data_IF_366740253318
#
_entry.id   IF_366740253318
#
_cell.length_a   1.000
_cell.length_b   1.000
_cell.length_c   1.000
_cell.angle_alpha   90.00
_cell.angle_beta   90.00
_cell.angle_gamma   90.00
#
_symmetry.space_group_name_H-M   'P 1'
#
loop_
_entity.id
_entity.type
_entity.pdbx_description
1 polymer ?
#
# COMPACT_ATOMS: atom_id res chain seq x y z
N UNK A 1 -45.11 -42.79 3.64
CA UNK A 1 -44.97 -41.85 2.93
C UNK A 1 -43.42 -41.30 3.30
N UNK A 2 -42.65 -41.61 2.80
CA UNK A 2 -41.05 -41.26 2.84
C UNK A 2 -41.12 -40.37 1.97
N UNK A 3 -40.90 -38.76 2.05
CA UNK A 3 -40.82 -37.84 0.97
C UNK A 3 -38.89 -38.17 1.18
N UNK A 4 -38.65 -38.37 0.27
CA UNK A 4 -37.12 -38.47 -0.28
C UNK A 4 -36.64 -36.77 -0.53
N UNK A 5 -35.95 -36.56 0.24
CA UNK A 5 -35.05 -34.75 -0.23
C UNK A 5 -34.17 -34.90 -1.30
N UNK A 6 -35.23 -33.91 -2.24
CA UNK A 6 -34.54 -33.51 -3.26
C UNK A 6 -33.45 -33.23 -3.50
N UNK A 7 -32.26 -34.38 -4.10
CA UNK A 7 -30.88 -33.80 -3.91
C UNK A 7 -30.65 -32.92 -4.81
N UNK A 8 -30.26 -32.12 -4.80
CA UNK A 8 -29.79 -30.65 -5.28
C UNK A 8 -28.47 -31.33 -6.14
N UNK A 9 -28.57 -31.04 -7.71
CA UNK A 9 -27.53 -31.80 -8.43
C UNK A 9 -26.83 -30.40 -8.86
N UNK A 10 -24.98 -30.48 -8.99
CA UNK A 10 -24.85 -29.53 -9.76
C UNK A 10 -23.67 -29.89 -10.67
N UNK A 11 -23.46 -29.51 -12.74
CA UNK A 11 -23.07 -30.12 -13.42
C UNK A 11 -21.72 -29.95 -12.76
N UNK A 12 -20.59 -30.75 -13.55
CA UNK A 12 -19.00 -30.79 -12.83
C UNK A 12 -18.44 -29.89 -13.92
N UNK A 13 -17.93 -28.81 -13.88
CA UNK A 13 -17.05 -27.68 -14.55
C UNK A 13 -15.86 -28.23 -15.58
N UNK A 14 -15.71 -29.51 -15.40
CA UNK A 14 -14.69 -30.46 -16.27
C UNK A 14 -15.46 -30.91 -17.59
N UNK A 15 -16.36 -31.75 -16.87
CA UNK A 15 -17.05 -33.19 -17.75
C UNK A 15 -18.70 -32.65 -18.12
N UNK A 16 -19.00 -32.02 -17.41
CA UNK A 16 -20.58 -31.24 -17.73
C UNK A 16 -21.32 -32.41 -17.23
N UNK A 17 -20.99 -33.39 -16.34
CA UNK A 17 -22.14 -34.29 -15.68
C UNK A 17 -22.71 -33.86 -14.75
N UNK A 18 -24.14 -33.85 -13.99
CA UNK A 18 -24.09 -34.10 -12.62
C UNK A 18 -24.05 -34.81 -11.97
N UNK A 19 -23.74 -33.84 -11.17
CA UNK A 19 -23.18 -34.66 -9.85
C UNK A 19 -23.62 -33.70 -8.53
N UNK A 20 -23.63 -34.81 -7.10
CA UNK A 20 -24.26 -34.56 -5.90
C UNK A 20 -23.48 -33.08 -5.84
N UNK A 21 -24.30 -32.16 -4.86
CA UNK A 21 -23.52 -30.45 -4.68
C UNK A 21 -22.75 -30.99 -3.63
N UNK A 22 -23.04 -31.63 -2.51
CA UNK A 22 -22.05 -32.11 -1.46
C UNK A 22 -20.73 -32.88 -2.01
N UNK A 23 -20.52 -33.12 -3.35
CA UNK A 23 -19.42 -34.18 -3.80
C UNK A 23 -18.37 -33.23 -3.96
N UNK A 24 -16.97 -33.37 -2.93
CA UNK A 24 -15.81 -32.40 -3.13
C UNK A 24 -14.55 -33.76 -4.56
N UNK A 25 -15.43 -34.40 -4.70
CA UNK A 25 -14.62 -34.96 -6.13
C UNK A 25 -15.33 -35.21 -6.88
N UNK A 26 -15.26 -35.06 -8.17
CA UNK A 26 -16.52 -35.78 -9.25
C UNK A 26 -16.00 -37.35 -9.53
N UNK A 27 -17.26 -38.03 -9.46
CA UNK A 27 -16.57 -39.58 -9.56
C UNK A 27 -16.41 -40.04 -11.07
N UNK A 28 -16.57 -39.20 -12.07
CA UNK A 28 -16.40 -39.61 -13.72
C UNK A 28 -15.25 -39.04 -14.06
N UNK A 29 -14.66 -37.34 -13.80
CA UNK A 29 -13.13 -37.46 -13.96
C UNK A 29 -12.29 -36.89 -13.38
N UNK A 30 -12.60 -37.27 -11.53
CA UNK A 30 -11.54 -37.07 -10.72
C UNK A 30 -11.52 -35.26 -10.53
N UNK A 31 -12.45 -34.69 -10.96
CA UNK A 31 -11.76 -33.28 -10.96
C UNK A 31 -12.32 -32.84 -9.38
N UNK A 32 -11.18 -32.49 -8.46
CA UNK A 32 -11.58 -31.87 -7.08
C UNK A 32 -12.13 -30.69 -6.74
N UNK A 33 -13.28 -30.08 -6.61
CA UNK A 33 -13.46 -29.26 -6.07
C UNK A 33 -13.39 -28.12 -4.98
N UNK A 34 -12.69 -29.00 -3.96
CA UNK A 34 -11.60 -28.71 -2.85
C UNK A 34 -10.92 -27.37 -2.95
N UNK A 35 -9.86 -27.91 -4.02
CA UNK A 35 -9.56 -26.33 -5.10
C UNK A 35 -10.23 -25.84 -5.24
N UNK A 36 -11.30 -25.55 -5.53
CA UNK A 36 -12.39 -24.57 -6.23
C UNK A 36 -12.25 -23.05 -5.04
N UNK A 37 -12.04 -23.56 -4.34
CA UNK A 37 -12.42 -23.02 -2.79
C UNK A 37 -10.78 -22.13 -2.16
N UNK A 38 -9.81 -23.01 -2.65
CA UNK A 38 -8.29 -22.28 -2.17
C UNK A 38 -8.43 -21.37 -3.31
N UNK A 39 -8.23 -20.14 -2.85
CA UNK A 39 -8.04 -19.14 -3.49
C UNK A 39 -7.10 -19.05 -4.32
N UNK A 40 -6.62 -18.95 -5.65
CA UNK A 40 -5.31 -18.99 -6.46
C UNK A 40 -4.62 -18.15 -5.56
N UNK A 41 -3.05 -18.75 -4.97
CA UNK A 41 -2.15 -17.65 -4.46
C UNK A 41 -2.21 -15.99 -5.00
N UNK A 42 -2.51 -15.60 -4.08
CA UNK A 42 -2.67 -13.91 -4.69
C UNK A 42 -1.20 -13.82 -4.96
N UNK A 43 -1.00 -13.41 -6.42
CA UNK A 43 0.24 -12.99 -6.83
C UNK A 43 0.59 -11.86 -6.35
N UNK A 44 1.34 -12.04 -5.50
CA UNK A 44 1.74 -10.56 -4.34
C UNK A 44 2.48 -9.69 -5.18
N UNK A 45 1.93 -8.89 -5.64
CA UNK A 45 2.09 -7.53 -6.35
C UNK A 45 3.27 -6.51 -5.51
N UNK A 46 4.46 -6.41 -6.26
CA UNK A 46 5.51 -5.73 -5.70
C UNK A 46 5.15 -4.06 -5.49
N UNK A 47 4.17 -3.95 -6.26
CA UNK A 47 3.13 -2.65 -6.12
C UNK A 47 3.89 -1.75 -4.76
N UNK A 48 2.74 -2.21 -3.92
CA UNK A 48 3.14 -1.56 -2.77
C UNK A 48 4.47 -1.30 -1.83
N UNK A 49 5.37 -2.46 -2.38
CA UNK A 49 6.76 -2.36 -2.51
C UNK A 49 7.81 -0.95 -2.43
N UNK A 50 7.76 -1.28 -4.00
CA UNK A 50 7.99 -0.01 -4.73
C UNK A 50 7.76 1.33 -4.10
N UNK A 51 5.74 1.45 -4.50
CA UNK A 51 5.44 2.33 -3.61
C UNK A 51 6.37 3.15 -2.33
N UNK A 52 6.51 2.13 -1.10
CA UNK A 52 7.03 2.02 0.00
C UNK A 52 8.02 2.99 0.27
N UNK A 53 8.87 2.04 -1.17
CA UNK A 53 10.41 2.57 -0.69
C UNK A 53 10.42 4.63 -1.78
N UNK A 54 9.64 4.27 -2.80
CA UNK A 54 9.74 5.90 -3.28
C UNK A 54 9.33 6.63 -2.27
N UNK A 55 8.37 6.47 -1.26
CA UNK A 55 7.51 7.57 -0.18
C UNK A 55 9.38 8.20 0.60
N UNK A 56 9.48 6.62 1.01
CA UNK A 56 10.56 6.44 1.87
C UNK A 56 12.09 7.53 1.47
N UNK A 57 11.95 7.08 0.05
CA UNK A 57 13.33 8.22 -0.35
C UNK A 57 13.12 9.45 -0.65
N UNK A 58 11.70 9.86 -0.72
CA UNK A 58 11.00 11.39 -0.88
C UNK A 58 11.24 11.68 0.45
N UNK A 59 10.87 11.25 1.58
CA UNK A 59 10.98 11.13 3.05
C UNK A 59 12.56 11.50 3.79
N UNK A 60 13.44 10.96 3.36
CA UNK A 60 14.97 11.18 3.47
C UNK A 60 15.11 12.69 2.84
N UNK A 61 14.92 12.91 1.57
CA UNK A 61 15.19 13.73 0.71
C UNK A 61 14.58 15.15 1.71
N UNK A 62 13.20 14.97 1.95
CA UNK A 62 12.92 16.01 3.23
C UNK A 62 13.43 16.32 4.23
N UNK A 63 14.17 14.85 5.00
CA UNK A 63 14.54 15.39 5.93
C UNK A 63 16.21 16.00 5.74
N UNK A 64 16.97 16.17 5.20
CA UNK A 64 18.12 16.55 4.13
C UNK A 64 17.70 17.75 4.13
N UNK A 65 17.06 18.42 3.36
CA UNK A 65 16.63 19.54 2.56
C UNK A 65 15.75 20.56 3.92
N UNK A 66 15.27 20.17 4.91
CA UNK A 66 15.03 20.52 6.11
C UNK A 66 16.50 20.48 7.16
N UNK A 67 16.75 20.51 7.14
CA UNK A 67 18.40 20.37 8.13
C UNK A 67 18.87 21.11 7.78
N UNK A 68 19.15 21.02 5.81
CA UNK A 68 19.91 22.02 5.92
C UNK A 68 19.42 23.88 5.72
N UNK A 69 17.74 23.59 5.32
CA UNK A 69 17.10 24.82 5.78
C UNK A 69 17.12 25.44 6.81
N UNK A 70 17.14 24.35 8.07
CA UNK A 70 17.56 24.98 9.13
C UNK A 70 19.13 25.68 9.91
N UNK A 71 19.82 24.74 9.25
CA UNK A 71 21.33 25.44 9.53
C UNK A 71 21.64 26.45 9.01
N UNK A 72 21.40 26.77 7.66
CA UNK A 72 21.43 27.90 6.47
C UNK A 72 20.56 28.91 7.28
N UNK A 73 19.24 28.67 7.95
CA UNK A 73 18.83 29.74 8.95
C UNK A 73 19.34 30.11 9.51
N UNK A 74 20.09 29.57 10.94
CA UNK A 74 20.84 29.72 11.54
C UNK A 74 21.88 30.64 11.48
N UNK A 75 22.52 30.29 10.64
CA UNK A 75 23.95 30.63 9.91
C UNK A 75 23.79 32.08 9.32
N UNK A 76 22.49 32.15 9.06
CA UNK A 76 22.34 33.86 8.06
C UNK A 76 21.57 34.67 9.26
N UNK A 77 21.01 34.07 10.63
CA UNK A 77 20.68 35.05 11.09
C UNK A 77 21.35 35.77 11.57
N UNK A 78 22.83 36.31 11.73
CA UNK A 78 23.36 37.17 11.59
C UNK A 78 23.59 38.24 10.75
N UNK A 79 23.17 37.71 9.80
CA UNK A 79 22.81 39.19 8.26
C UNK A 79 21.84 39.07 7.95
N UNK A 80 20.78 38.98 8.49
CA UNK A 80 19.19 38.97 8.00
C UNK A 80 18.18 38.69 8.94
N UNK A 81 18.23 39.31 9.87
CA UNK A 81 17.17 39.03 10.98
C UNK A 81 15.36 38.70 10.65
N UNK A 82 15.24 38.97 9.40
CA UNK A 82 13.94 38.66 9.25
C UNK A 82 13.53 36.93 8.29
N UNK A 83 14.35 36.85 7.32
CA UNK A 83 14.36 35.63 6.87
C UNK A 83 14.92 34.75 7.19
N UNK A 84 15.91 34.43 7.73
CA UNK A 84 16.56 33.41 8.72
C UNK A 84 15.67 32.77 9.46
N UNK A 85 14.54 33.64 10.24
CA UNK A 85 13.78 33.00 11.03
C UNK A 85 12.38 32.36 10.16
N UNK A 86 12.17 32.73 8.93
CA UNK A 86 11.52 31.55 7.75
C UNK A 86 11.92 30.78 8.05
N UNK A 87 13.10 30.72 7.24
CA UNK A 87 13.86 29.11 6.72
C UNK A 87 14.27 28.44 8.08
N UNK A 88 14.31 28.98 8.73
CA UNK A 88 14.36 27.80 10.54
C UNK A 88 12.62 27.06 10.36
N UNK A 89 11.81 27.92 10.36
CA UNK A 89 10.53 27.21 10.90
C UNK A 89 10.17 26.12 9.56
N UNK A 90 10.59 26.74 8.55
CA UNK A 90 10.35 26.18 6.80
C UNK A 90 10.90 24.60 7.16
N UNK A 91 12.21 24.73 7.77
CA UNK A 91 12.85 23.94 7.62
C UNK A 91 12.49 22.28 8.78
N UNK A 92 12.02 23.35 9.79
CA UNK A 92 11.46 22.38 11.19
C UNK A 92 9.74 21.95 10.56
N UNK A 93 9.24 22.37 9.55
CA UNK A 93 8.13 21.81 8.78
C UNK A 93 8.47 20.74 7.97
N UNK A 94 9.58 21.00 6.97
CA UNK A 94 9.97 19.78 6.12
C UNK A 94 10.76 18.46 7.09
N UNK A 95 10.83 19.09 8.09
CA UNK A 95 11.53 17.69 9.29
C UNK A 95 10.30 16.63 9.57
N UNK A 96 9.48 17.52 9.70
CA UNK A 96 8.00 17.11 10.47
C UNK A 96 7.26 16.42 9.26
N UNK A 97 6.79 16.81 8.07
CA UNK A 97 6.64 16.46 7.04
C UNK A 97 7.42 15.08 6.71
N UNK A 98 8.96 15.00 6.69
CA UNK A 98 9.75 13.74 6.27
C UNK A 98 9.82 12.94 6.86
N UNK A 99 9.75 13.24 8.75
CA UNK A 99 9.10 12.33 9.53
C UNK A 99 8.06 11.26 9.43
N UNK A 100 6.79 12.20 9.13
CA UNK A 100 5.94 11.12 8.79
C UNK A 100 5.57 10.35 7.46
N UNK A 101 6.12 10.92 6.44
CA UNK A 101 6.34 10.39 5.52
C UNK A 101 7.38 9.36 5.61
N UNK A 102 8.18 9.20 6.39
CA UNK A 102 8.81 7.80 6.61
C UNK A 102 8.15 7.48 7.15
N UNK A 103 7.52 7.06 8.20
CA UNK A 103 6.27 6.45 8.96
C UNK A 103 5.37 5.89 8.20
N UNK A 104 5.04 6.80 7.12
CA UNK A 104 4.10 6.68 6.24
C UNK A 104 4.27 5.10 4.70
N UNK A 105 5.97 4.99 4.37
CA UNK A 105 6.07 4.39 3.96
C UNK A 105 6.91 3.31 4.46
N UNK A 106 6.96 3.26 5.46
CA UNK A 106 7.10 1.72 6.60
C UNK A 106 6.08 1.01 6.02
N UNK A 107 4.82 1.73 6.88
CA UNK A 107 3.61 1.11 6.57
C UNK A 107 3.19 0.49 5.17
N UNK A 108 3.51 1.38 4.45
CA UNK A 108 3.49 0.66 3.15
C UNK A 108 3.65 -1.07 2.82
N UNK A 109 4.77 -0.68 2.92
CA UNK A 109 5.81 -1.94 3.05
C UNK A 109 5.09 -2.74 3.75
N UNK A 110 4.77 -2.79 4.67
CA UNK A 110 4.35 -3.80 5.65
C UNK A 110 2.76 -4.00 5.23
N UNK A 111 2.12 -3.42 4.37
CA UNK A 111 1.03 -3.56 3.83
C UNK A 111 -0.11 -3.46 4.84
N UNK A 112 0.31 -2.80 5.95
CA UNK A 112 -0.78 -2.76 7.42
C UNK A 112 -1.46 -0.93 7.38
N UNK A 113 -2.55 -0.97 7.55
CA UNK A 113 -2.83 0.52 7.42
C UNK A 113 -2.98 1.56 6.37
N UNK A 114 -3.81 1.18 5.00
CA UNK A 114 -3.68 1.74 3.86
C UNK A 114 -4.17 3.24 4.10
N UNK A 115 -4.58 3.72 5.24
CA UNK A 115 -5.12 5.01 5.32
C UNK A 115 -3.22 5.68 5.46
N UNK A 116 -2.85 4.97 6.58
CA UNK A 116 -1.59 6.03 6.89
C UNK A 116 -0.32 6.07 5.89
N UNK A 117 -0.50 4.85 4.89
CA UNK A 117 0.26 4.97 3.95
C UNK A 117 -0.02 6.10 2.56
N UNK A 118 -1.38 6.59 2.62
CA UNK A 118 -1.60 7.12 1.83
C UNK A 118 -1.31 8.63 2.22
N UNK A 119 -1.97 8.67 4.02
CA UNK A 119 -1.56 10.21 4.48
C UNK A 119 0.54 10.09 3.96
N UNK A 120 1.00 9.48 4.33
CA UNK A 120 2.68 9.46 4.27
C UNK A 120 3.09 9.90 2.83
N UNK A 121 2.16 9.28 2.20
CA UNK A 121 2.38 10.15 0.89
C UNK A 121 2.18 11.06 0.00
N UNK A 122 0.37 11.71 0.93
CA UNK A 122 0.93 13.01 0.19
C UNK A 122 1.40 13.90 1.36
N UNK A 123 1.60 13.90 2.26
CA UNK A 123 2.60 14.41 3.18
C UNK A 123 4.12 14.70 2.41
N UNK A 124 4.36 13.59 1.64
CA UNK A 124 5.54 13.84 1.33
C UNK A 124 5.58 14.62 -0.47
N UNK A 125 4.70 15.10 -0.66
CA UNK A 125 4.59 15.38 -1.76
C UNK A 125 5.37 17.35 -1.91
N UNK A 126 5.42 17.35 0.05
CA UNK A 126 5.81 18.87 0.00
C UNK A 126 7.11 18.80 -0.87
N UNK A 127 7.98 17.64 -0.78
CA UNK A 127 9.30 18.17 -0.83
C UNK A 127 10.16 17.65 -2.68
N UNK A 128 9.23 16.62 -3.16
CA UNK A 128 9.61 15.77 -4.10
C UNK A 128 8.20 15.48 -5.20
N UNK A 129 7.45 16.32 -5.80
CA UNK A 129 6.01 15.91 -6.44
C UNK A 129 6.31 14.97 -7.16
N UNK A 130 7.05 14.39 -7.86
CA UNK A 130 7.52 13.57 -8.67
C UNK A 130 7.61 12.22 -7.97
N UNK A 131 8.54 11.86 -7.37
CA UNK A 131 8.18 11.01 -6.93
C UNK A 131 6.99 10.64 -5.67
N UNK A 132 6.88 11.18 -4.92
CA UNK A 132 5.74 11.15 -4.02
C UNK A 132 4.51 10.73 -4.79
N UNK A 133 3.81 11.45 -5.48
CA UNK A 133 2.91 11.31 -6.93
C UNK A 133 2.68 9.83 -7.14
N UNK A 134 4.32 9.13 -7.74
CA UNK A 134 4.45 8.16 -8.44
C UNK A 134 3.84 7.02 -7.49
N UNK A 135 4.78 7.39 -6.17
CA UNK A 135 4.32 6.19 -5.19
C UNK A 135 2.78 6.08 -4.44
N UNK A 136 2.42 7.39 -4.32
CA UNK A 136 1.26 7.35 -4.10
C UNK A 136 0.23 6.67 -4.66
N UNK A 137 0.34 6.77 -6.37
CA UNK A 137 -0.50 6.52 -7.54
C UNK A 137 -0.62 4.54 -7.53
N UNK A 138 1.02 4.01 -6.70
CA UNK A 138 1.46 2.66 -6.71
C UNK A 138 0.90 2.21 -5.26
N UNK A 139 0.87 3.19 -4.75
CA UNK A 139 -0.18 2.64 -3.27
C UNK A 139 -1.96 2.35 -3.33
N UNK A 140 -2.04 3.91 -3.95
CA UNK A 140 -3.43 3.50 -4.14
C UNK A 140 -3.98 2.39 -4.97
N UNK A 141 -3.43 2.27 -6.36
CA UNK A 141 -3.70 1.23 -7.11
C UNK A 141 -3.62 -0.32 -6.53
N UNK A 142 -2.83 -0.33 -5.42
CA UNK A 142 -2.57 -1.78 -4.93
C UNK A 142 -3.41 -1.60 -3.27
N UNK A 143 -4.56 -1.28 -3.25
CA UNK A 143 -5.40 -1.08 -2.34
C UNK A 143 -5.61 -2.21 -1.71
N UNK A 144 -5.91 -3.42 -2.96
CA UNK A 144 -6.73 -4.55 -2.87
C UNK A 144 -5.63 -5.85 -1.75
N UNK A 145 -4.15 -5.12 -1.63
CA UNK A 145 -2.84 -5.78 -1.08
C UNK A 145 -3.19 -5.44 0.26
N UNK A 146 -3.74 -4.72 0.95
CA UNK A 146 -3.56 -4.23 2.28
C UNK A 146 -4.69 -4.88 2.91
N UNK A 147 -4.91 -5.15 3.90
CA UNK A 147 -5.44 -5.87 4.79
C UNK A 147 -5.57 -5.42 6.38
#
# INVERSE_FOLDING_TARGET
>A
MSSTPAQSTRNCVSCGRAISWDANVCPYCGHDFRMAGAAAPKKESAMPLVGGILIIIGGLIELVVGGVLITGGTALFDVTMGVSGILAVCGAIFVLLGLIALLGGIFAIQRKHFGLAVVGGVLGLGGYLIFALVGLILVAVSRDEFS
#
